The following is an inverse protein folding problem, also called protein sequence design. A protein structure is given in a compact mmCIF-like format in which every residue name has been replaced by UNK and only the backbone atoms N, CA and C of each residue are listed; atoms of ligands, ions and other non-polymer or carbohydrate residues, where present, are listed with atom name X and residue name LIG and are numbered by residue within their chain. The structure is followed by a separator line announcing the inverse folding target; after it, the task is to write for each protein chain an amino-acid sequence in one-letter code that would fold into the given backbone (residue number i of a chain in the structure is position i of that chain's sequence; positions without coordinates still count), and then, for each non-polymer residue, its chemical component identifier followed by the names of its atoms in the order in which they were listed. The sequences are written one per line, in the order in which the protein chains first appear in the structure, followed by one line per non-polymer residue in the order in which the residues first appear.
data_IF_428203250069
#
_entry.id   IF_428203250069
#
_cell.length_a   1.000
_cell.length_b   1.000
_cell.length_c   1.000
_cell.angle_alpha   90.00
_cell.angle_beta   90.00
_cell.angle_gamma   90.00
#
_symmetry.space_group_name_H-M   'P 1'
#
loop_
_entity.id
_entity.type
_entity.pdbx_description
1 polymer ?
#
# COMPACT_ATOMS: atom_id res chain seq x y z
N UNK A 1 -10.54 -15.74 5.22
CA UNK A 1 -9.21 -15.34 5.13
C UNK A 1 -9.22 -13.77 4.32
N UNK A 2 -8.48 -13.08 4.51
CA UNK A 2 -8.61 -11.54 3.97
C UNK A 2 -7.03 -11.52 3.83
N UNK A 3 -7.06 -10.73 2.40
CA UNK A 3 -6.38 -10.21 2.03
C UNK A 3 -5.94 -9.11 2.02
N UNK A 4 -4.55 -8.55 2.35
CA UNK A 4 -4.57 -7.41 3.61
C UNK A 4 -3.09 -6.19 2.48
N UNK A 5 -2.92 -5.78 2.14
CA UNK A 5 -1.74 -4.97 1.64
C UNK A 5 -1.31 -3.94 2.30
N UNK A 6 0.06 -3.81 3.38
CA UNK A 6 0.52 -2.83 3.89
C UNK A 6 1.83 -2.28 3.05
N UNK A 7 2.19 -1.09 2.67
CA UNK A 7 2.98 -0.39 2.23
C UNK A 7 3.96 0.05 3.26
N UNK A 8 4.80 1.05 3.15
CA UNK A 8 5.23 2.06 3.66
C UNK A 8 6.25 2.66 2.38
N UNK A 9 6.29 4.07 2.25
CA UNK A 9 6.43 4.95 1.16
C UNK A 9 7.23 5.98 1.49
N UNK A 10 8.64 5.49 1.64
CA UNK A 10 9.38 6.63 1.87
C UNK A 10 10.21 7.21 0.95
N UNK A 11 11.45 8.44 1.09
CA UNK A 11 11.88 9.11 0.33
C UNK A 11 13.02 8.48 -0.86
N UNK A 12 13.96 7.30 -0.33
CA UNK A 12 14.74 6.62 -0.87
C UNK A 12 13.96 5.17 -1.44
N UNK A 13 13.33 4.78 -0.43
CA UNK A 13 12.87 3.43 -0.82
C UNK A 13 11.39 3.02 -0.22
N UNK A 14 10.31 2.35 -1.29
CA UNK A 14 9.35 1.74 -0.37
C UNK A 14 9.14 0.67 -0.57
N UNK A 15 8.47 0.26 0.34
CA UNK A 15 8.08 -1.66 0.91
C UNK A 15 6.94 -2.09 1.13
N UNK A 16 6.47 -2.78 0.02
CA UNK A 16 5.09 -3.66 -0.19
C UNK A 16 5.20 -4.66 0.51
N UNK A 17 3.87 -5.46 1.37
CA UNK A 17 4.07 -6.39 1.66
C UNK A 17 1.84 -6.80 1.37
N UNK A 18 2.27 -8.06 1.75
CA UNK A 18 0.92 -8.93 1.20
C UNK A 18 0.78 -9.35 2.72
N UNK A 19 -0.23 -9.66 3.19
CA UNK A 19 -0.76 -10.16 4.55
C UNK A 19 -1.82 -10.88 4.15
N UNK A 20 -1.87 -12.28 4.86
CA UNK A 20 -3.00 -12.92 4.62
C UNK A 20 -3.93 -13.18 6.53
N UNK A 21 -4.86 -12.54 6.72
CA UNK A 21 -5.20 -12.41 7.86
C UNK A 21 -6.21 -13.88 7.95
N UNK A 22 -6.31 -14.59 8.88
CA UNK A 22 -6.70 -15.45 8.82
C UNK A 22 -7.99 -15.74 10.12
N UNK A 23 -9.21 -16.79 10.13
CA UNK A 23 -9.79 -16.35 11.22
C UNK A 23 -10.00 -16.66 11.98
N UNK A 24 -8.75 -17.20 12.66
CA UNK A 24 -8.04 -17.56 14.21
C UNK A 24 -7.58 -16.23 14.39
N UNK A 25 -7.48 -14.88 14.08
CA UNK A 25 -7.08 -14.01 14.24
C UNK A 25 -5.36 -13.69 13.68
N UNK A 26 -5.21 -14.67 13.76
CA UNK A 26 -3.63 -15.11 13.05
C UNK A 26 -3.15 -13.84 11.99
N UNK A 27 -1.69 -13.64 11.78
CA UNK A 27 -1.73 -12.59 10.91
C UNK A 27 0.00 -13.58 9.95
N UNK A 28 0.08 -13.98 8.73
CA UNK A 28 0.81 -14.11 7.73
C UNK A 28 1.68 -13.07 6.84
N UNK A 29 2.76 -12.65 6.99
CA UNK A 29 3.24 -12.26 5.76
C UNK A 29 3.63 -13.00 4.66
N UNK A 30 2.47 -12.66 3.56
CA UNK A 30 2.68 -14.00 2.51
C UNK A 30 3.82 -13.56 1.15
N UNK A 31 3.92 -12.07 1.49
CA UNK A 31 5.17 -11.75 0.14
C UNK A 31 5.81 -10.24 0.92
N UNK A 32 7.23 -9.93 0.90
CA UNK A 32 7.70 -8.74 0.71
C UNK A 32 8.25 -8.20 -0.37
N UNK A 33 8.24 -6.77 -0.72
CA UNK A 33 8.88 -6.13 -2.28
C UNK A 33 9.44 -5.33 -1.63
N UNK A 34 10.44 -4.53 -1.90
CA UNK A 34 11.48 -3.07 -1.84
C UNK A 34 11.42 -2.99 -3.01
N UNK A 35 11.64 -1.73 -3.30
CA UNK A 35 11.58 -0.37 -4.69
C UNK A 35 12.08 0.47 -4.16
N UNK A 36 12.99 1.27 -5.31
CA UNK A 36 14.16 2.04 -5.14
C UNK A 36 12.79 3.33 -5.22
N UNK A 37 12.15 4.45 -4.58
CA UNK A 37 11.34 5.19 -4.52
C UNK A 37 11.79 6.67 -5.60
N UNK A 38 12.75 6.86 -5.88
CA UNK A 38 13.32 7.73 -6.70
C UNK A 38 13.22 7.46 -8.03
N UNK A 39 13.25 6.31 -8.56
CA UNK A 39 13.02 5.42 -9.94
C UNK A 39 11.50 5.44 -10.02
N UNK A 40 10.53 5.96 -9.33
CA UNK A 40 9.27 5.70 -9.80
C UNK A 40 8.79 7.25 -9.95
N UNK A 41 7.84 7.95 -11.28
CA UNK A 41 8.10 8.92 -11.36
C UNK A 41 6.72 9.89 -10.51
N UNK A 42 5.91 8.79 -9.72
CA UNK A 42 4.84 9.01 -8.77
C UNK A 42 4.78 7.97 -7.97
N UNK A 43 3.83 8.23 -7.26
CA UNK A 43 3.21 6.87 -6.41
C UNK A 43 2.60 5.93 -7.32
N UNK A 44 1.49 6.37 -8.03
CA UNK A 44 0.38 5.57 -9.16
C UNK A 44 1.86 5.25 -10.03
N UNK A 45 2.90 5.23 -10.18
CA UNK A 45 3.89 4.76 -11.31
C UNK A 45 4.65 3.52 -10.15
N UNK A 46 5.17 3.80 -9.08
CA UNK A 46 4.93 2.94 -7.91
C UNK A 46 4.73 1.94 -7.54
N UNK A 47 3.01 2.06 -7.45
CA UNK A 47 2.04 0.81 -7.16
C UNK A 47 1.93 0.25 -8.74
N UNK A 48 2.43 0.94 -10.09
CA UNK A 48 2.16 -0.19 -11.09
C UNK A 48 3.28 -1.02 -11.28
N UNK A 49 5.00 -0.40 -10.51
CA UNK A 49 5.39 -0.95 -10.61
C UNK A 49 5.53 -2.50 -9.35
N UNK A 50 5.09 -2.12 -8.59
CA UNK A 50 4.66 -3.27 -7.61
C UNK A 50 3.86 -4.59 -8.07
N UNK A 51 3.00 -3.96 -8.67
CA UNK A 51 1.96 -4.60 -9.23
C UNK A 51 2.76 -5.19 -10.39
N UNK A 52 3.41 -5.12 -11.19
CA UNK A 52 4.10 -5.69 -12.26
C UNK A 52 4.89 -6.94 -11.72
N UNK A 53 5.68 -6.66 -10.04
CA UNK A 53 6.19 -7.62 -9.48
C UNK A 53 5.14 -8.33 -8.52
N UNK A 54 3.96 -8.46 -8.93
CA UNK A 54 2.62 -9.40 -8.08
C UNK A 54 2.11 -9.03 -7.08
N UNK A 55 2.64 -7.75 -6.75
CA UNK A 55 1.34 -7.62 -5.50
C UNK A 55 0.24 -7.00 -5.94
N UNK A 56 -0.72 -7.57 -5.54
CA UNK A 56 -1.78 -7.74 -5.68
C UNK A 56 -2.81 -6.54 -5.53
N UNK A 57 -2.78 -5.43 -6.06
CA UNK A 57 -3.83 -4.31 -5.75
C UNK A 57 -4.65 -3.88 -6.28
N UNK A 58 -5.10 -4.42 -6.97
CA UNK A 58 -6.62 -4.72 -7.58
C UNK A 58 -7.69 -5.06 -6.35
N UNK A 59 -8.53 -3.69 -6.30
CA UNK A 59 -9.61 -3.90 -5.36
C UNK A 59 -10.70 -4.92 -5.34
N UNK A 60 -10.55 -5.73 -6.20
CA UNK A 60 -11.67 -7.15 -6.54
C UNK A 60 -10.35 -8.18 -5.84
N UNK A 61 -9.68 -7.87 -5.10
CA UNK A 61 -8.77 -9.24 -4.82
C UNK A 61 -8.31 -8.81 -3.24
N UNK A 62 -8.13 -7.60 -3.11
CA UNK A 62 -7.59 -7.18 -1.48
C UNK A 62 -8.75 -6.53 -0.62
N UNK A 63 -9.10 -7.23 0.40
CA UNK A 63 -10.11 -6.68 1.36
C UNK A 63 -9.35 -5.13 1.97
N UNK A 64 -7.93 -4.88 1.95
CA UNK A 64 -8.14 -3.82 2.56
C UNK A 64 -6.59 -3.55 1.84
N UNK A 65 -5.82 -2.35 2.30
CA UNK A 65 -4.49 -1.62 1.68
C UNK A 65 -4.36 -0.29 3.09
N UNK A 66 -3.02 -0.38 3.23
CA UNK A 66 -2.65 0.48 4.48
C UNK A 66 -1.36 1.21 3.91
N UNK A 67 -1.34 2.43 4.03
CA UNK A 67 -0.24 3.12 2.73
C UNK A 67 0.51 4.39 3.94
N UNK A 68 1.45 3.59 4.45
CA UNK A 68 2.28 4.50 5.82
C UNK A 68 3.02 5.59 4.99
N UNK A 69 3.21 7.11 5.10
CA UNK A 69 3.72 7.77 3.82
C UNK A 69 4.96 8.65 4.32
N UNK A 70 6.22 8.92 3.88
CA UNK A 70 7.00 10.16 4.52
C UNK A 70 6.57 11.42 3.82
N UNK A 71 5.22 11.91 4.36
CA UNK A 71 5.27 13.01 3.44
C UNK A 71 3.28 13.32 4.59
N UNK A 72 2.91 14.73 4.37
CA UNK A 72 2.03 15.44 4.82
C UNK A 72 0.78 14.77 4.40
N UNK A 73 -0.49 14.42 4.74
CA UNK A 73 -1.52 14.05 4.53
C UNK A 73 -2.82 14.98 4.37
N UNK A 74 -3.15 15.46 3.72
CA UNK A 74 -4.28 16.68 3.50
C UNK A 74 -5.32 16.21 2.47
N UNK A 75 -6.75 15.80 3.53
CA UNK A 75 -7.86 15.29 3.16
C UNK A 75 -7.54 14.02 2.47
N UNK A 76 -7.58 13.87 1.08
CA UNK A 76 -7.90 12.73 0.38
C UNK A 76 -6.19 12.76 -0.84
N UNK A 77 -5.02 14.06 0.02
CA UNK A 77 -4.45 13.96 -1.42
C UNK A 77 -3.05 14.20 -0.10
N UNK A 78 -1.96 13.70 -0.85
CA UNK A 78 -0.53 14.00 -0.16
C UNK A 78 0.19 14.69 -1.14
N UNK A 79 0.95 15.15 0.01
CA UNK A 79 1.84 16.55 -0.39
C UNK A 79 3.26 16.11 0.26
N UNK A 80 4.23 16.23 -0.87
CA UNK A 80 5.81 15.76 -0.72
C UNK A 80 6.15 16.58 0.58
N UNK A 81 6.32 16.83 1.79
CA UNK A 81 7.23 17.55 2.40
C UNK A 81 6.48 17.30 4.46
N UNK A 82 6.90 15.99 4.74
CA UNK A 82 7.36 15.91 6.25
C UNK A 82 6.00 14.77 6.57
N UNK A 83 6.32 13.55 7.07
CA UNK A 83 6.20 12.47 7.64
C UNK A 83 4.28 12.21 8.37
N UNK A 84 3.56 11.70 7.31
CA UNK A 84 2.32 11.32 7.92
C UNK A 84 1.89 10.15 8.06
N UNK A 85 1.38 9.09 8.58
CA UNK A 85 0.72 8.21 8.59
C UNK A 85 -0.52 8.13 8.05
N UNK A 86 -0.88 7.62 6.80
CA UNK A 86 -1.87 7.75 5.87
C UNK A 86 -2.76 6.41 5.70
N UNK A 87 -3.48 6.07 7.26
CA UNK A 87 -4.42 4.70 7.36
C UNK A 87 -5.20 4.91 6.08
N UNK A 88 -5.52 4.64 4.44
CA UNK A 88 -6.91 4.57 3.92
C UNK A 88 -6.98 3.30 3.41
N UNK A 89 -8.00 2.88 4.64
CA UNK A 89 -8.72 1.57 4.32
C UNK A 89 -9.86 1.82 3.30
N UNK A 90 -9.50 1.22 2.34
CA UNK A 90 -10.33 0.93 1.50
C UNK A 90 -11.58 0.00 1.51
N UNK A 91 -12.31 0.13 2.31
CA UNK A 91 -13.55 -0.43 2.27
C UNK A 91 -14.88 -0.42 0.91
N UNK A 92 -14.91 -1.37 0.16
CA UNK A 92 -15.57 -1.08 -0.90
C UNK A 92 -17.15 -1.49 -0.06
N UNK A 93 -17.99 -0.43 -0.81
CA UNK A 93 -18.68 -1.01 -2.12
C UNK A 93 -19.35 -0.18 -2.93
N UNK A 94 -18.51 -0.05 -4.09
CA UNK A 94 -19.08 0.98 -5.09
C UNK A 94 -18.36 2.03 -5.61
N UNK A 95 -16.94 2.01 -6.33
CA UNK A 95 -16.42 3.26 -6.60
C UNK A 95 -17.33 3.52 -8.14
N UNK A 96 -17.96 5.37 -7.52
CA UNK A 96 -18.51 5.83 -8.49
C UNK A 96 -17.71 7.13 -8.90
#
# INVERSE_FOLDING_TARGET
MKKIIGADIGGTNSRFAVFIAHEDGTLELSRSLWLETQKASSFLNLAEQALAQGVPLSPDIIDAAVFAVAGPVAGKRFLPLTFALAALMVSTPGWK
#
